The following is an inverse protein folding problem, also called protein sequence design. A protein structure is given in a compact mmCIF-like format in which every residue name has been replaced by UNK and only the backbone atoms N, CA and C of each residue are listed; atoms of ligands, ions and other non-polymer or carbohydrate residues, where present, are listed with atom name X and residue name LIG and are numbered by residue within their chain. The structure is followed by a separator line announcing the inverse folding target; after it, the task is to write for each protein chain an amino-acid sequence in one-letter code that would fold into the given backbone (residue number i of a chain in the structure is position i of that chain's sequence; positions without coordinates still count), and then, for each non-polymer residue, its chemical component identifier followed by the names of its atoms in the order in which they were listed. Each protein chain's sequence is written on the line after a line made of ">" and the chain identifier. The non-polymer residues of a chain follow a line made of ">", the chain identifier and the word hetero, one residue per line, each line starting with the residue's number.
data_IF_150582174188
#
_entry.id   IF_150582174188
#
_cell.length_a   1.000
_cell.length_b   1.000
_cell.length_c   1.000
_cell.angle_alpha   90.00
_cell.angle_beta   90.00
_cell.angle_gamma   90.00
#
_symmetry.space_group_name_H-M   'P 1'
#
loop_
_entity.id
_entity.type
_entity.pdbx_description
1 polymer ?
#
# COMPACT_ATOMS: atom_id res chain seq x y z
N UNK A 1 14.13 -1.76 -0.11
CA UNK A 1 13.77 -0.43 0.53
C UNK A 1 12.31 0.20 0.41
N UNK A 2 11.67 0.21 -0.78
CA UNK A 2 10.37 -0.07 -0.82
C UNK A 2 9.56 -0.09 0.50
N UNK A 3 9.12 -1.70 0.58
CA UNK A 3 8.93 -2.52 1.93
C UNK A 3 9.57 -1.60 3.30
N UNK A 4 10.31 -1.88 3.35
CA UNK A 4 10.91 -1.02 5.03
C UNK A 4 10.08 0.23 4.86
N UNK A 5 10.06 1.27 4.01
CA UNK A 5 9.88 2.59 3.99
C UNK A 5 7.70 2.39 4.06
N UNK A 6 7.23 1.56 3.75
CA UNK A 6 6.04 1.58 3.52
C UNK A 6 5.57 0.96 4.96
N UNK A 7 6.34 0.45 5.79
CA UNK A 7 5.96 -0.40 6.89
C UNK A 7 6.03 0.37 7.85
N UNK A 8 7.27 1.67 7.80
CA UNK A 8 7.24 2.36 8.69
C UNK A 8 6.39 3.76 9.01
N UNK A 9 5.88 3.78 7.25
CA UNK A 9 4.53 4.83 7.31
C UNK A 9 3.21 4.11 7.83
N UNK A 10 3.04 2.95 7.31
CA UNK A 10 1.80 2.37 8.00
C UNK A 10 1.81 0.42 8.40
N UNK A 11 2.29 0.28 9.61
CA UNK A 11 2.41 -0.98 10.01
C UNK A 11 1.54 -1.74 9.91
N UNK A 12 2.25 -2.75 8.96
CA UNK A 12 0.95 -3.96 8.49
C UNK A 12 1.33 -3.61 6.55
N UNK A 13 1.74 -2.71 6.33
CA UNK A 13 1.98 -2.44 4.97
C UNK A 13 3.00 -3.84 4.16
N UNK A 14 3.62 -4.15 4.96
CA UNK A 14 4.71 -5.17 4.48
C UNK A 14 3.84 -6.45 3.90
N UNK A 15 2.99 -6.68 4.92
CA UNK A 15 1.88 -7.93 5.04
C UNK A 15 0.44 -7.71 3.71
N UNK A 16 0.30 -7.04 3.38
CA UNK A 16 -0.36 -6.07 2.70
C UNK A 16 -0.13 -6.00 1.00
N UNK A 17 0.86 -5.95 1.35
CA UNK A 17 2.24 -5.70 -0.15
C UNK A 17 1.89 -4.95 -0.70
N UNK A 18 1.45 -3.59 -0.04
CA UNK A 18 1.66 -2.06 -0.41
C UNK A 18 2.80 -1.85 -1.25
N UNK A 19 4.19 -2.30 -1.03
CA UNK A 19 4.56 -2.45 -2.25
C UNK A 19 4.52 -2.90 -3.43
N UNK A 20 4.36 -3.81 -3.94
CA UNK A 20 3.51 -4.44 -5.26
C UNK A 20 2.70 -2.84 -6.01
N UNK A 21 1.74 -3.03 -5.45
CA UNK A 21 1.07 -1.47 -5.40
C UNK A 21 1.67 -0.64 -5.86
N UNK A 22 2.83 0.18 -5.13
CA UNK A 22 3.28 0.92 -5.73
C UNK A 22 4.47 0.63 -6.35
N UNK A 23 5.05 -0.74 -7.39
CA UNK A 23 5.70 -0.99 -8.24
C UNK A 23 4.92 -1.37 -9.35
N UNK A 24 3.40 -1.54 -9.37
CA UNK A 24 2.43 -1.57 -10.41
C UNK A 24 2.65 0.00 -11.58
N UNK A 25 2.17 0.75 -10.00
CA UNK A 25 1.88 2.03 -10.59
C UNK A 25 2.93 2.90 -11.05
N UNK A 26 4.37 2.76 -10.61
CA UNK A 26 5.78 3.30 -11.04
C UNK A 26 6.06 2.58 -12.51
N UNK A 27 5.25 1.06 -12.71
CA UNK A 27 5.67 0.47 -14.24
C UNK A 27 4.77 1.45 -15.06
N UNK A 28 3.46 2.13 -14.85
CA UNK A 28 2.65 3.10 -15.65
C UNK A 28 3.09 4.01 -16.02
N UNK A 29 3.87 4.87 -14.64
CA UNK A 29 3.91 5.93 -14.75
C UNK A 29 5.34 6.67 -14.38
N UNK A 30 5.60 6.86 -15.58
CA UNK A 30 7.27 7.28 -15.54
C UNK A 30 7.51 8.87 -14.74
N UNK A 31 6.61 9.18 -14.22
CA UNK A 31 6.58 10.63 -13.27
C UNK A 31 7.13 10.34 -12.20
N UNK A 32 6.54 9.19 -11.85
CA UNK A 32 6.61 8.92 -10.07
C UNK A 32 7.61 7.96 -10.36
N UNK A 33 8.22 7.00 -11.20
CA UNK A 33 10.00 6.74 -11.01
C UNK A 33 10.65 7.51 -10.57
N UNK A 34 10.75 9.21 -11.23
CA UNK A 34 11.65 10.24 -11.34
C UNK A 34 11.62 10.41 -9.85
N UNK A 35 10.44 10.72 -8.83
CA UNK A 35 10.38 11.28 -7.88
C UNK A 35 10.81 10.07 -6.61
N UNK A 36 10.93 8.64 -6.92
CA UNK A 36 11.09 7.69 -6.19
C UNK A 36 12.33 7.63 -6.25
N UNK A 37 13.15 7.70 -7.64
CA UNK A 37 14.62 7.71 -7.20
C UNK A 37 15.36 9.12 -6.40
N UNK A 38 14.83 10.27 -6.74
CA UNK A 38 15.09 11.34 -6.51
C UNK A 38 15.42 11.61 -4.85
N UNK A 39 14.10 11.01 -4.24
CA UNK A 39 13.62 10.47 -2.80
C UNK A 39 14.47 9.99 -2.03
N UNK A 40 14.41 8.52 -2.78
CA UNK A 40 15.23 7.59 -2.59
C UNK A 40 16.88 7.58 -1.67
N UNK A 41 17.48 8.62 -3.20
CA UNK A 41 19.14 8.83 -3.19
C UNK A 41 18.73 9.99 -1.60
N UNK A 42 18.03 10.92 -1.61
CA UNK A 42 18.37 11.88 -0.80
C UNK A 42 18.29 11.18 1.08
N UNK A 43 17.49 9.97 0.88
CA UNK A 43 17.33 9.52 2.15
C UNK A 43 18.82 8.97 2.49
N UNK A 44 19.06 8.36 1.02
CA UNK A 44 20.17 7.48 1.48
C UNK A 44 21.46 8.34 1.79
N UNK A 45 21.58 9.07 1.38
CA UNK A 45 22.60 10.41 1.42
C UNK A 45 22.62 11.22 3.45
N UNK A 46 20.84 11.58 3.30
CA UNK A 46 20.67 11.54 4.81
C UNK A 46 21.09 10.54 5.74
N UNK A 47 20.90 9.22 5.51
CA UNK A 47 21.29 8.33 6.42
C UNK A 47 22.93 8.28 6.56
N UNK A 48 23.60 8.70 4.97
CA UNK A 48 25.14 8.16 5.42
C UNK A 48 25.53 9.57 6.02
N UNK A 49 24.97 10.82 6.42
CA UNK A 49 25.47 11.75 6.91
C UNK A 49 25.27 12.10 8.16
N UNK A 50 24.15 11.65 8.73
CA UNK A 50 23.25 11.43 10.19
C UNK A 50 24.02 10.05 10.97
N UNK A 51 23.67 9.16 10.23
CA UNK A 51 24.29 7.71 11.31
C UNK A 51 25.41 7.14 10.45
N UNK A 52 26.15 7.66 9.47
CA UNK A 52 27.44 7.29 9.05
C UNK A 52 27.34 5.54 8.45
N UNK A 53 25.58 5.59 7.72
CA UNK A 53 25.76 4.11 7.16
C UNK A 53 24.32 4.21 6.12
N UNK A 54 24.39 3.02 5.54
CA UNK A 54 23.50 2.78 4.55
C UNK A 54 21.78 3.37 4.87
N UNK A 55 21.12 3.61 4.10
CA UNK A 55 19.52 3.63 4.11
C UNK A 55 19.02 2.45 4.97
N UNK A 56 19.52 0.59 3.76
CA UNK A 56 19.30 -0.70 4.17
C UNK A 56 19.84 -0.86 5.74
N UNK A 57 20.82 -0.03 6.21
CA UNK A 57 21.48 -0.84 7.74
C UNK A 57 20.57 0.04 8.83
N UNK A 58 19.62 1.03 8.64
CA UNK A 58 19.26 2.02 9.20
C UNK A 58 18.08 0.76 10.55
N UNK A 59 18.42 0.60 11.78
CA UNK A 59 16.64 0.31 12.45
C UNK A 59 15.64 1.01 12.47
N UNK A 60 14.76 0.51 13.13
CA UNK A 60 13.28 1.01 12.59
C UNK A 60 13.55 2.83 13.68
N UNK A 61 13.59 2.87 14.87
CA UNK A 61 13.81 3.97 15.14
C UNK A 61 14.75 5.48 14.47
N UNK A 62 16.06 4.98 14.02
CA UNK A 62 16.43 5.92 13.07
C UNK A 62 15.98 5.79 11.49
N UNK A 63 15.27 5.17 11.35
CA UNK A 63 14.57 5.41 9.91
C UNK A 63 13.38 6.46 10.34
N UNK A 64 12.38 6.06 11.48
CA UNK A 64 11.45 6.63 11.50
C UNK A 64 11.69 8.20 11.99
N UNK A 65 13.03 8.21 12.71
CA UNK A 65 13.90 9.64 13.01
C UNK A 65 14.13 10.89 11.78
N UNK A 66 14.73 9.64 10.84
CA UNK A 66 15.35 9.85 9.27
C UNK A 66 13.86 9.99 8.49
N UNK A 67 13.01 9.60 7.99
CA UNK A 67 11.48 9.74 7.88
C UNK A 67 10.95 11.21 8.07
N UNK A 68 11.02 11.06 9.04
CA UNK A 68 9.97 12.99 9.74
C UNK A 68 11.23 14.13 9.24
N UNK A 69 12.10 14.22 9.21
CA UNK A 69 12.79 15.10 8.77
C UNK A 69 12.65 15.30 7.66
N UNK A 70 12.11 14.40 6.61
CA UNK A 70 11.92 14.34 5.01
C UNK A 70 9.82 14.78 5.29
N UNK A 71 9.35 15.28 6.01
CA UNK A 71 8.12 14.94 5.90
C UNK A 71 7.52 15.81 5.12
N UNK A 72 8.11 17.20 4.84
CA UNK A 72 7.61 18.05 3.79
C UNK A 72 7.89 17.58 2.32
N UNK A 73 8.77 16.77 2.10
CA UNK A 73 9.25 16.76 0.89
C UNK A 73 8.16 15.85 -0.38
N UNK A 74 8.52 15.99 -1.67
CA UNK A 74 7.20 15.83 -2.36
C UNK A 74 7.51 14.39 -2.15
N UNK A 75 8.14 13.56 -2.03
CA UNK A 75 9.04 12.38 -1.94
C UNK A 75 8.23 11.45 -0.78
N UNK A 76 8.20 12.04 0.18
CA UNK A 76 7.71 11.75 1.67
C UNK A 76 6.32 11.35 1.65
N UNK A 77 5.50 12.50 0.84
CA UNK A 77 4.28 13.33 0.66
C UNK A 77 3.54 12.01 -0.41
N UNK A 78 4.27 11.45 -1.68
CA UNK A 78 3.79 10.82 -2.64
C UNK A 78 3.98 9.35 -2.00
N UNK A 79 4.71 8.65 -0.79
CA UNK A 79 5.11 7.80 -0.44
C UNK A 79 3.78 7.99 0.27
N UNK A 80 3.75 8.29 1.38
CA UNK A 80 2.67 8.39 2.35
C UNK A 80 1.33 8.05 1.68
N UNK A 81 0.78 9.14 0.36
CA UNK A 81 -0.21 8.39 0.02
C UNK A 81 -0.49 7.55 -1.02
N UNK A 82 0.63 7.07 -1.62
CA UNK A 82 0.63 5.75 -2.05
C UNK A 82 0.90 4.30 -1.26
N UNK A 83 0.74 4.98 -0.14
CA UNK A 83 1.11 3.77 0.83
C UNK A 83 -0.22 3.55 1.67
N UNK A 84 -1.07 4.48 1.63
CA UNK A 84 -2.66 4.53 2.15
C UNK A 84 -3.49 3.97 1.10
N UNK A 85 -2.72 4.52 0.07
CA UNK A 85 -3.56 3.90 -1.43
C UNK A 85 -3.54 2.06 -1.44
N UNK A 86 -2.29 2.00 -1.38
CA UNK A 86 -2.42 0.71 -1.17
C UNK A 86 -2.77 -0.28 -0.03
N UNK A 87 -2.79 0.58 0.69
CA UNK A 87 -3.17 -0.55 2.37
C UNK A 87 -5.16 -0.18 1.72
N UNK A 88 -5.92 0.26 1.27
CA UNK A 88 -6.96 0.77 1.29
C UNK A 88 -7.85 0.44 -0.01
N UNK A 89 -7.33 0.57 -0.89
CA UNK A 89 -7.56 0.31 -2.12
C UNK A 89 -8.18 -1.52 -2.85
N UNK A 90 -9.33 -1.73 -3.53
CA UNK A 90 -9.21 -2.57 -4.00
C UNK A 90 -8.03 -3.41 -4.29
N UNK A 91 -7.67 -4.84 -3.65
CA UNK A 91 -6.51 -5.81 -3.71
C UNK A 91 -6.56 -5.99 -5.25
N UNK A 92 -7.52 -5.84 -6.25
CA UNK A 92 -6.90 -6.34 -7.78
C UNK A 92 -5.74 -4.97 -8.06
N UNK A 93 -5.87 -3.76 -7.37
CA UNK A 93 -4.96 -2.90 -8.16
C UNK A 93 -3.19 -3.61 -7.43
N UNK A 94 -3.22 -4.18 -6.43
CA UNK A 94 -1.97 -4.74 -5.74
C UNK A 94 -2.15 -4.15 -4.77
N UNK A 95 -0.97 -4.33 -3.49
CA UNK A 95 -1.76 -3.84 -2.08
C UNK A 95 -2.94 -4.70 -1.70
N UNK A 96 -3.39 -4.07 -0.64
CA UNK A 96 -4.39 -4.54 0.32
C UNK A 96 -4.32 -5.97 0.04
N UNK A 97 -3.33 -6.90 0.66
CA UNK A 97 -3.49 -8.28 0.19
C UNK A 97 -4.56 -8.88 1.00
N UNK A 98 -4.99 -9.77 0.68
CA UNK A 98 -6.06 -10.49 1.01
C UNK A 98 -7.09 -9.54 1.70
N UNK A 99 -7.63 -8.68 1.22
CA UNK A 99 -8.32 -7.17 1.61
C UNK A 99 -7.85 -6.70 3.30
N UNK A 100 -6.69 -7.18 3.62
CA UNK A 100 -6.04 -6.62 4.99
C UNK A 100 -6.98 -5.42 5.60
N UNK A 101 -6.53 -4.54 5.13
CA UNK A 101 -6.67 -3.11 4.92
C UNK A 101 -8.34 -3.09 5.47
N UNK A 102 -9.25 -3.82 4.01
CA UNK A 102 -10.76 -3.65 4.55
C UNK A 102 -11.44 -4.50 5.81
N UNK A 103 -10.46 -5.48 6.00
CA UNK A 103 -10.54 -6.43 7.71
C UNK A 103 -10.29 -5.75 8.61
N UNK A 104 -9.15 -4.60 8.44
CA UNK A 104 -9.08 -3.95 9.94
C UNK A 104 -10.58 -2.88 9.60
N UNK A 105 -11.16 -2.08 8.76
CA UNK A 105 -11.62 -1.52 8.74
C UNK A 105 -13.50 -2.35 9.08
N UNK A 106 -13.50 -3.53 9.09
CA UNK A 106 -14.55 -4.15 9.01
C UNK A 106 -15.36 -3.68 7.59
N UNK A 107 -14.80 -3.55 6.40
CA UNK A 107 -15.34 -3.55 5.18
C UNK A 107 -15.32 -4.73 4.48
N UNK A 108 -16.78 -4.93 4.37
CA UNK A 108 -16.95 -6.32 3.31
C UNK A 108 -16.57 -6.43 1.90
N UNK A 109 -16.01 -5.24 1.27
CA UNK A 109 -15.65 -4.76 0.09
C UNK A 109 -17.28 -4.46 -0.73
N UNK A 110 -16.66 -3.74 -1.93
CA UNK A 110 -17.68 -3.45 -2.59
C UNK A 110 -19.22 -4.35 -2.78
N UNK A 111 -20.58 -4.15 -1.69
CA UNK A 111 -22.08 -4.57 -2.32
C UNK A 111 -22.56 -4.21 -3.65
N UNK A 112 -22.27 -5.71 -4.23
CA UNK A 112 -23.36 -4.81 -5.55
C UNK A 112 -25.13 -4.83 -5.41
N UNK A 113 -25.75 -3.41 -5.27
CA UNK A 113 -27.31 -3.46 -5.44
C UNK A 113 -27.82 -4.00 -6.34
N UNK A 114 -28.03 -4.48 -7.30
CA UNK A 114 -28.97 -5.01 -8.24
C UNK A 114 -29.84 -3.57 -8.35
N UNK A 115 -30.01 -2.78 -9.64
CA UNK A 115 -31.02 -1.92 -9.31
C UNK A 115 -32.38 -2.63 -9.65
N UNK A 116 -33.45 -2.41 -8.90
CA UNK A 116 -34.95 -3.17 -8.60
C UNK A 116 -35.32 -4.06 -10.13
N UNK A 117 -35.20 -3.31 -11.42
CA UNK A 117 -35.17 -4.08 -12.41
C UNK A 117 -34.70 -5.52 -13.09
N UNK A 118 -33.61 -5.93 -11.76
CA UNK A 118 -33.06 -7.54 -12.03
C UNK A 118 -33.45 -8.31 -11.04
N UNK A 119 -34.55 -8.16 -10.06
CA UNK A 119 -35.51 -8.68 -9.64
C UNK A 119 -35.28 -10.04 -9.69
N UNK A 120 -35.64 -10.57 -11.48
CA UNK A 120 -35.95 -11.63 -12.24
C UNK A 120 -34.52 -12.50 -12.70
N UNK A 121 -32.85 -11.79 -12.49
CA UNK A 121 -32.03 -12.08 -13.20
C UNK A 121 -32.04 -12.98 -11.94
N UNK A 122 -31.70 -14.10 -11.65
CA UNK A 122 -30.49 -14.81 -11.56
C UNK A 122 -29.30 -14.57 -11.09
N UNK A 123 -28.39 -13.90 -10.34
CA UNK A 123 -27.42 -13.18 -10.28
C UNK A 123 -26.79 -14.57 -10.05
N UNK A 124 -25.06 -14.96 -10.49
CA UNK A 124 -24.07 -16.08 -10.57
C UNK A 124 -24.08 -15.66 -8.35
N UNK A 125 -24.42 -16.44 -7.80
CA UNK A 125 -23.84 -16.48 -6.04
C UNK A 125 -22.54 -15.83 -5.71
N UNK A 126 -21.62 -16.02 -7.08
CA UNK A 126 -20.19 -15.64 -6.83
C UNK A 126 -19.95 -14.58 -8.27
N UNK A 127 -20.34 -12.85 -7.82
CA UNK A 127 -19.82 -12.43 -8.94
C UNK A 127 -18.75 -11.96 -8.25
N UNK A 128 -17.41 -11.80 -9.37
CA UNK A 128 -15.99 -11.95 -8.86
C UNK A 128 -15.86 -10.23 -8.47
N UNK A 129 -15.20 -10.44 -7.32
CA UNK A 129 -14.00 -9.64 -6.50
C UNK A 129 -13.43 -10.48 -5.72
N UNK A 130 -13.82 -11.26 -5.71
CA UNK A 130 -13.00 -12.46 -4.51
C UNK A 130 -12.60 -13.59 -5.08
N UNK A 131 -12.26 -14.00 -6.04
CA UNK A 131 -10.80 -15.69 -5.92
C UNK A 131 -10.30 -15.03 -4.68
N UNK A 132 -10.55 -15.26 -3.06
CA UNK A 132 -9.43 -15.76 -2.00
C UNK A 132 -10.01 -15.11 -1.14
N UNK A 133 -11.23 -14.50 -0.62
CA UNK A 133 -12.31 -14.05 0.24
C UNK A 133 -12.97 -14.58 0.90
N UNK A 134 -13.52 -16.05 0.28
CA UNK A 134 -14.37 -16.68 1.15
C UNK A 134 -14.23 -16.92 2.08
N UNK A 135 -15.40 -15.86 2.82
CA UNK A 135 -15.33 -16.41 4.72
C UNK A 135 -15.35 -18.00 4.56
N UNK A 136 -14.70 -18.58 5.63
CA UNK A 136 -14.86 -19.77 5.93
C UNK A 136 -15.92 -19.84 6.90
N UNK A 137 -17.12 -20.64 6.43
CA UNK A 137 -18.43 -20.19 7.56
C UNK A 137 -17.97 -21.45 7.95
N UNK A 138 -17.62 -20.84 9.85
CA UNK A 138 -17.66 -22.12 10.59
C UNK A 138 -18.96 -23.18 10.87
N UNK A 139 -18.98 -24.22 10.32
CA UNK A 139 -20.03 -25.15 11.46
C UNK A 139 -19.35 -26.00 11.88
#
# INVERSE_FOLDING_TARGET
>A
MIQMLTETIFPGACEAKVYEFILRDMKSNPFFVKIYHKGLHQLNEGAEHIYHTKLLQLNGNQLTDLLKMYENSEFFQLLRDHTLEGMFSDPIYGGNYEALGWRMLGYAGPTFHPPETLNEVQLPTVYYSLEGIAYEEET
#
